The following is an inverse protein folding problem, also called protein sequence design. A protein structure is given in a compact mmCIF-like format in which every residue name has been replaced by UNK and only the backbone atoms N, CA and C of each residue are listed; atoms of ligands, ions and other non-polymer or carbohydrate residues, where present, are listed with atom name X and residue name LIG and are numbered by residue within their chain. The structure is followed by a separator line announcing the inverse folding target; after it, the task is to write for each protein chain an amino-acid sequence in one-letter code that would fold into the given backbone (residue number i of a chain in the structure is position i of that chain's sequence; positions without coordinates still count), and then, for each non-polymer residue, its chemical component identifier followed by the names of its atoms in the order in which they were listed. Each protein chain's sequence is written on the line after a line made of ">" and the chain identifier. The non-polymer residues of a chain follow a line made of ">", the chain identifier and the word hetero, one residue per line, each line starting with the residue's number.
data_IF_147080695252
#
_entry.id   IF_147080695252
#
_cell.length_a   1.000
_cell.length_b   1.000
_cell.length_c   1.000
_cell.angle_alpha   90.00
_cell.angle_beta   90.00
_cell.angle_gamma   90.00
#
_symmetry.space_group_name_H-M   'P 1'
#
loop_
_entity.id
_entity.type
_entity.pdbx_description
1 polymer ?
#
# COMPACT_ATOMS: atom_id res chain seq x y z
N UNK A 1 -6.89 -28.97 -2.09
CA UNK A 1 -6.75 -28.36 -1.63
C UNK A 1 -8.05 -28.42 -1.08
N UNK A 2 -8.51 -28.42 -0.05
CA UNK A 2 -10.07 -27.97 0.48
C UNK A 2 -10.17 -26.87 1.02
N UNK A 3 -11.65 -26.52 1.59
CA UNK A 3 -12.39 -25.40 1.31
C UNK A 3 -11.56 -24.53 2.78
N UNK A 4 -10.75 -25.16 3.81
CA UNK A 4 -10.19 -24.51 4.61
C UNK A 4 -8.81 -24.42 4.07
N UNK A 5 -8.19 -25.11 3.53
CA UNK A 5 -7.00 -24.17 2.62
C UNK A 5 -7.02 -22.97 2.37
N UNK A 6 -8.02 -22.77 1.53
CA UNK A 6 -8.57 -21.52 0.53
C UNK A 6 -8.93 -20.75 1.33
N UNK A 7 -9.49 -21.04 2.71
CA UNK A 7 -9.77 -20.12 3.48
C UNK A 7 -8.48 -19.07 3.89
N UNK A 8 -7.88 -20.51 4.79
CA UNK A 8 -6.46 -19.49 5.41
C UNK A 8 -5.70 -18.74 4.30
N UNK A 9 -5.71 -19.38 3.11
CA UNK A 9 -5.04 -18.53 1.98
C UNK A 9 -5.82 -16.94 1.75
N UNK A 10 -7.20 -16.66 1.94
CA UNK A 10 -7.64 -15.62 1.85
C UNK A 10 -7.42 -14.68 2.83
N UNK A 11 -7.54 -15.65 3.96
CA UNK A 11 -7.58 -14.73 5.10
C UNK A 11 -5.77 -13.95 5.21
N UNK A 12 -4.93 -14.85 5.25
CA UNK A 12 -2.97 -14.41 4.56
C UNK A 12 -3.25 -13.35 3.83
N UNK A 13 -3.17 -13.35 3.01
CA UNK A 13 -3.74 -12.16 1.50
C UNK A 13 -4.49 -10.86 2.27
N UNK A 14 -5.21 -11.02 3.01
CA UNK A 14 -6.30 -9.38 3.48
C UNK A 14 -5.23 -8.86 4.68
N UNK A 15 -4.53 -10.22 5.27
CA UNK A 15 -3.75 -9.29 6.41
C UNK A 15 -2.41 -8.84 5.66
N UNK A 16 -1.95 -9.55 4.66
CA UNK A 16 -0.83 -9.12 3.87
C UNK A 16 -1.54 -7.48 3.28
N UNK A 17 -2.38 -7.75 2.48
CA UNK A 17 -2.97 -5.81 2.17
C UNK A 17 -3.53 -5.34 3.11
N UNK A 18 -3.92 -5.17 4.64
CA UNK A 18 -3.96 -4.53 5.81
C UNK A 18 -2.70 -4.02 5.85
N UNK A 19 -1.78 -4.87 5.80
CA UNK A 19 -0.11 -4.52 6.45
C UNK A 19 0.58 -3.76 5.31
N UNK A 20 0.31 -3.57 3.87
CA UNK A 20 0.33 -2.85 2.92
C UNK A 20 -0.38 -1.49 2.65
N UNK A 21 -1.47 -1.42 3.85
CA UNK A 21 -2.42 -0.09 3.54
C UNK A 21 -1.51 0.60 4.61
N UNK A 22 -0.95 -0.09 5.51
CA UNK A 22 -0.77 0.77 6.97
C UNK A 22 0.79 1.30 6.03
N UNK A 23 1.63 0.85 5.11
CA UNK A 23 3.15 1.34 5.05
C UNK A 23 2.33 2.74 3.84
N UNK A 24 1.53 2.53 3.26
CA UNK A 24 1.00 3.23 2.02
C UNK A 24 0.46 4.61 2.91
N UNK A 25 -0.17 4.92 4.08
CA UNK A 25 -0.75 5.71 4.91
C UNK A 25 0.72 6.52 5.36
N UNK A 26 1.53 5.09 6.19
CA UNK A 26 2.73 5.82 6.60
C UNK A 26 3.66 6.71 5.52
N UNK A 27 3.85 6.23 4.50
CA UNK A 27 4.60 6.72 3.55
C UNK A 27 3.85 7.99 2.84
N UNK A 28 2.37 8.16 2.58
CA UNK A 28 1.72 9.53 2.15
C UNK A 28 2.08 10.83 3.42
N UNK A 29 1.51 10.20 4.70
CA UNK A 29 2.38 11.38 5.49
C UNK A 29 3.60 11.54 6.00
N UNK A 30 4.43 10.63 5.31
CA UNK A 30 6.43 10.81 5.31
C UNK A 30 5.91 12.32 4.16
N UNK A 31 5.53 11.92 3.07
CA UNK A 31 5.19 12.44 1.72
C UNK A 31 4.54 13.85 1.72
N UNK A 32 4.03 13.93 2.86
CA UNK A 32 2.62 15.74 3.03
C UNK A 32 3.85 16.17 4.01
N UNK A 33 4.22 15.52 5.09
CA UNK A 33 5.43 16.19 6.15
C UNK A 33 6.80 16.54 4.92
N UNK A 34 7.47 16.17 4.17
CA UNK A 34 7.91 16.94 3.23
C UNK A 34 8.53 17.55 2.33
N UNK A 35 6.90 17.93 1.88
CA UNK A 35 6.23 18.32 0.95
C UNK A 35 6.45 19.79 1.85
N UNK A 36 5.98 19.94 2.91
CA UNK A 36 5.16 20.87 3.44
C UNK A 36 6.55 21.90 4.17
N UNK A 37 7.49 20.90 4.23
CA UNK A 37 9.06 21.28 4.78
C UNK A 37 9.42 21.93 4.18
N UNK A 38 9.52 21.56 2.55
CA UNK A 38 9.87 22.31 1.82
C UNK A 38 9.64 23.41 1.81
N UNK A 39 8.22 23.40 1.11
CA UNK A 39 7.59 25.01 0.97
C UNK A 39 7.89 25.81 1.84
N UNK A 40 7.86 25.09 2.82
CA UNK A 40 8.27 26.12 4.36
C UNK A 40 9.50 27.08 4.37
N UNK A 41 10.61 25.71 4.07
CA UNK A 41 11.64 26.23 3.94
C UNK A 41 12.00 27.38 2.71
N UNK A 42 11.66 27.02 1.75
CA UNK A 42 11.70 27.92 0.96
C UNK A 42 11.16 29.15 0.43
N UNK A 43 9.90 29.18 1.17
CA UNK A 43 8.93 30.47 1.29
C UNK A 43 9.64 31.39 2.50
N UNK A 44 10.35 30.78 3.57
CA UNK A 44 11.54 31.64 4.38
C UNK A 44 12.44 32.24 3.77
N UNK A 45 13.14 31.42 3.04
CA UNK A 45 14.56 31.93 2.29
C UNK A 45 13.94 33.13 1.29
N UNK A 46 12.61 32.59 0.47
CA UNK A 46 12.37 33.83 -0.34
C UNK A 46 11.99 35.10 0.29
N UNK A 47 11.30 35.23 1.58
CA UNK A 47 11.10 36.19 2.40
C UNK A 47 12.23 37.05 3.19
N UNK A 48 13.51 35.91 3.17
CA UNK A 48 14.37 36.73 3.63
C UNK A 48 15.08 37.37 2.59
N UNK A 49 15.19 36.96 1.08
CA UNK A 49 15.69 38.11 0.02
C UNK A 49 14.56 39.06 -0.11
N UNK A 50 13.28 39.07 0.04
CA UNK A 50 12.06 39.63 0.22
C UNK A 50 12.64 41.30 0.81
N UNK A 51 12.90 40.73 2.21
CA UNK A 51 13.78 41.60 3.29
C UNK A 51 14.85 42.29 2.77
N UNK A 52 15.69 42.09 2.21
CA UNK A 52 16.90 42.30 1.85
C UNK A 52 17.17 43.48 0.86
N UNK A 53 16.13 42.23 -0.51
CA UNK A 53 16.16 43.77 -1.33
C UNK A 53 16.47 44.90 -1.72
N UNK A 54 15.34 45.52 -0.80
CA UNK A 54 15.43 47.24 -0.57
C UNK A 54 16.81 47.59 -0.45
N UNK A 55 17.89 47.02 0.07
CA UNK A 55 19.07 47.36 0.93
C UNK A 55 19.86 46.61 -0.58
N UNK A 56 19.59 46.30 -1.44
CA UNK A 56 20.92 45.45 -1.74
C UNK A 56 21.80 46.20 -2.66
N UNK A 57 21.66 47.77 -3.27
CA UNK A 57 22.52 48.32 -3.63
C UNK A 57 23.32 49.18 -2.89
N UNK A 58 22.89 49.27 -1.75
CA UNK A 58 23.25 50.18 -0.49
C UNK A 58 24.77 49.36 0.28
N UNK A 59 24.78 48.04 0.12
CA UNK A 59 26.16 47.02 0.53
C UNK A 59 25.89 46.20 -0.07
N UNK A 60 27.40 46.09 -0.39
CA UNK A 60 28.10 44.89 -0.78
C UNK A 60 27.50 43.61 -0.14
N UNK A 61 27.63 43.61 1.26
CA UNK A 61 27.09 42.59 2.09
C UNK A 61 25.53 41.86 2.26
N UNK A 62 24.62 43.32 1.86
CA UNK A 62 23.40 42.71 1.50
C UNK A 62 23.22 41.96 -0.30
N UNK A 63 24.27 42.08 -1.01
CA UNK A 63 24.03 41.80 -2.22
C UNK A 63 24.62 40.33 -2.31
N UNK A 64 25.58 39.59 -1.48
CA UNK A 64 26.05 38.75 -0.81
C UNK A 64 25.46 38.03 -0.17
N UNK A 65 24.52 38.22 0.58
CA UNK A 65 23.39 37.29 1.65
C UNK A 65 22.28 36.97 0.42
N UNK A 66 21.67 37.83 -0.25
CA UNK A 66 21.18 37.88 -1.27
C UNK A 66 21.15 36.53 -2.07
N UNK A 67 22.38 36.69 -2.63
CA UNK A 67 22.73 35.78 -3.56
C UNK A 67 23.17 34.00 -3.09
N UNK A 68 23.39 34.15 -1.34
CA UNK A 68 23.94 33.20 -1.12
C UNK A 68 21.99 32.43 -0.14
N UNK A 69 20.90 33.22 -0.23
CA UNK A 69 19.67 33.08 -0.11
C UNK A 69 19.37 32.22 -1.16
N UNK A 70 19.56 32.77 -2.63
CA UNK A 70 19.26 32.17 -3.88
C UNK A 70 19.32 30.88 -4.37
N UNK A 71 21.05 30.88 -3.64
CA UNK A 71 22.06 29.49 -3.59
C UNK A 71 21.18 28.31 -2.94
N UNK A 72 20.60 28.81 -2.08
CA UNK A 72 19.64 27.96 -0.65
C UNK A 72 18.54 27.70 -1.37
N UNK A 73 17.79 28.77 -1.76
CA UNK A 73 16.60 27.90 -2.30
C UNK A 73 16.96 26.96 -3.55
N UNK A 74 17.67 27.13 -4.16
CA UNK A 74 18.11 26.60 -5.54
C UNK A 74 18.71 24.86 -5.18
N UNK A 75 19.48 24.68 -3.83
CA UNK A 75 19.37 24.08 -3.06
C UNK A 75 18.41 23.13 -2.90
N UNK A 76 17.64 23.90 -2.09
CA UNK A 76 16.01 23.39 -1.18
C UNK A 76 15.39 22.59 -2.71
N UNK A 77 15.18 23.59 -3.86
CA UNK A 77 14.67 22.64 -4.92
C UNK A 77 15.17 21.19 -5.57
N UNK A 78 16.32 21.08 -5.09
CA UNK A 78 16.57 20.58 -6.18
C UNK A 78 16.70 19.06 -5.08
N UNK A 79 16.76 19.54 -3.77
CA UNK A 79 16.85 18.09 -2.91
C UNK A 79 14.86 17.54 -2.80
N UNK A 80 14.38 18.55 -3.09
CA UNK A 80 12.91 18.43 -2.92
C UNK A 80 12.76 17.61 -4.48
N UNK A 81 12.74 17.89 -5.69
CA UNK A 81 12.96 17.22 -7.01
C UNK A 81 13.32 15.91 -6.73
N UNK A 82 14.67 15.70 -6.14
CA UNK A 82 15.01 14.17 -5.92
C UNK A 82 14.52 13.44 -4.99
N UNK A 83 14.48 14.17 -3.52
CA UNK A 83 13.64 13.45 -2.52
C UNK A 83 12.16 12.72 -2.96
N UNK A 84 11.38 13.56 -3.67
CA UNK A 84 9.93 13.49 -3.61
C UNK A 84 9.57 12.30 -4.35
N UNK A 85 10.26 12.00 -5.50
CA UNK A 85 10.04 11.13 -6.40
C UNK A 85 10.17 10.12 -6.46
N UNK A 86 11.17 9.72 -4.83
CA UNK A 86 12.09 8.35 -4.63
C UNK A 86 10.18 7.94 -3.99
N UNK A 87 9.85 8.83 -2.85
CA UNK A 87 8.99 8.49 -2.14
C UNK A 87 7.78 8.09 -2.85
N UNK A 88 7.45 8.62 -4.22
CA UNK A 88 6.02 8.66 -4.71
C UNK A 88 6.28 7.62 -5.37
N UNK A 89 7.61 6.86 -5.88
CA UNK A 89 7.96 5.88 -6.75
C UNK A 89 7.91 4.63 -5.45
N UNK A 90 7.86 4.75 -4.71
CA UNK A 90 7.74 3.63 -3.10
C UNK A 90 6.33 3.53 -2.65
N UNK A 91 5.79 4.61 -2.53
CA UNK A 91 4.51 4.82 -2.73
C UNK A 91 3.37 4.17 -3.52
N UNK A 92 3.59 4.20 -5.15
CA UNK A 92 3.45 3.62 -6.20
C UNK A 92 3.25 2.04 -5.92
N UNK A 93 5.05 1.19 -5.57
CA UNK A 93 4.64 0.12 -5.44
C UNK A 93 3.88 -0.59 -4.37
N UNK A 94 4.20 0.23 -3.20
CA UNK A 94 2.94 -0.08 -2.13
C UNK A 94 1.40 -0.54 -2.60
N UNK A 95 0.91 0.43 -3.40
CA UNK A 95 -0.14 0.66 -3.72
C UNK A 95 -0.40 -0.92 -4.69
N UNK A 96 0.41 -1.29 -6.14
CA UNK A 96 0.79 -1.96 -6.45
C UNK A 96 0.59 -3.35 -5.78
N UNK A 97 1.43 -3.78 -4.87
CA UNK A 97 1.30 -4.91 -3.66
C UNK A 97 -0.12 -4.92 -3.33
N UNK A 98 -0.33 -3.56 -2.69
CA UNK A 98 -1.98 -3.63 -1.86
C UNK A 98 -3.15 -4.47 -2.78
N UNK A 99 -3.09 -3.95 -4.04
CA UNK A 99 -3.90 -4.33 -5.31
C UNK A 99 -3.85 -5.54 -5.06
N UNK A 100 -2.64 -5.97 -5.67
CA UNK A 100 -2.25 -7.87 -5.90
C UNK A 100 -2.85 -8.52 -4.97
N UNK A 101 -2.67 -8.20 -3.46
CA UNK A 101 -2.79 -8.68 -2.50
C UNK A 101 -4.49 -8.86 -2.62
N UNK A 102 -5.09 -7.81 -2.64
CA UNK A 102 -6.65 -7.61 -2.39
C UNK A 102 -7.19 -8.41 -3.42
N UNK A 103 -6.68 -8.53 -4.99
CA UNK A 103 -7.62 -9.41 -6.05
C UNK A 103 -6.82 -10.98 -5.75
N UNK A 104 -5.38 -11.28 -5.00
CA UNK A 104 -5.20 -12.76 -4.51
C UNK A 104 -6.59 -12.84 -3.67
N UNK A 105 -6.88 -12.51 -2.51
CA UNK A 105 -7.43 -12.50 -1.47
C UNK A 105 -8.74 -12.89 -1.97
N UNK A 106 -9.55 -11.48 -2.95
CA UNK A 106 -10.98 -12.40 -3.53
C UNK A 106 -10.83 -13.72 -4.54
N UNK A 107 -9.99 -14.03 -5.25
CA UNK A 107 -9.62 -15.46 -5.98
C UNK A 107 -10.02 -16.63 -4.78
N UNK A 108 -9.18 -16.32 -3.46
CA UNK A 108 -8.73 -17.24 -2.52
C UNK A 108 -10.55 -17.29 -2.30
N UNK A 109 -11.18 -16.00 -1.61
CA UNK A 109 -12.69 -16.41 -0.90
C UNK A 109 -13.58 -17.23 -1.94
N UNK A 110 -13.26 -16.80 -3.55
CA UNK A 110 -14.37 -17.41 -4.22
C UNK A 110 -14.25 -18.98 -4.76
N UNK A 111 -12.82 -19.30 -4.14
CA UNK A 111 -12.19 -20.89 -4.57
C UNK A 111 -12.56 -21.25 -3.10
N UNK A 112 -12.59 -20.76 -1.97
CA UNK A 112 -13.55 -21.17 -0.81
C UNK A 112 -14.94 -21.16 -0.68
N UNK A 113 -15.63 -20.40 -1.79
CA UNK A 113 -16.98 -20.56 -1.33
C UNK A 113 -17.59 -21.72 -2.38
N UNK A 114 -17.35 -21.90 -3.43
CA UNK A 114 -17.17 -22.81 -4.37
C UNK A 114 -16.87 -24.17 -4.33
N UNK A 115 -15.59 -24.37 -3.29
CA UNK A 115 -15.31 -25.81 -2.66
C UNK A 115 -16.17 -26.09 -1.58
N UNK A 116 -16.29 -24.90 -0.65
CA UNK A 116 -17.04 -25.16 1.04
C UNK A 116 -18.60 -26.15 -0.04
N UNK A 117 -18.89 -25.41 -1.20
CA UNK A 117 -20.49 -25.84 -1.46
C UNK A 117 -20.38 -26.77 -2.24
N UNK A 118 -19.42 -27.19 -2.74
CA UNK A 118 -19.44 -28.57 -3.19
C UNK A 118 -19.04 -29.81 -2.42
N UNK A 119 -18.05 -29.41 -1.54
CA UNK A 119 -18.22 -30.22 0.03
C UNK A 119 -19.30 -30.77 0.54
N UNK A 120 -19.97 -29.45 1.01
CA UNK A 120 -21.47 -29.52 1.60
C UNK A 120 -22.34 -30.46 0.47
N UNK A 121 -22.41 -30.03 -0.76
CA UNK A 121 -23.21 -31.21 -1.51
C UNK A 121 -23.01 -32.07 -1.62
N UNK A 122 -21.85 -32.94 -1.34
CA UNK A 122 -21.24 -34.44 -1.67
C UNK A 122 -21.37 -34.83 -0.31
N UNK A 123 -21.56 -34.13 1.07
CA UNK A 123 -22.01 -34.59 2.37
C UNK A 123 -23.40 -34.72 2.27
N UNK A 124 -24.07 -34.10 1.74
CA UNK A 124 -25.68 -34.28 1.79
C UNK A 124 -25.85 -35.58 0.96
N UNK A 125 -24.89 -35.72 0.24
CA UNK A 125 -25.40 -37.10 -1.10
C UNK A 125 -25.18 -38.05 -0.22
N UNK A 126 -24.03 -38.62 0.38
CA UNK A 126 -23.45 -39.64 1.00
C UNK A 126 -24.79 -39.91 2.14
N UNK A 127 -25.17 -38.89 2.91
CA UNK A 127 -26.17 -38.44 3.82
C UNK A 127 -27.60 -39.52 3.18
N UNK A 128 -28.01 -38.98 2.14
CA UNK A 128 -29.22 -39.48 1.55
C UNK A 128 -29.03 -40.79 1.12
N UNK A 129 -27.65 -41.34 0.52
CA UNK A 129 -26.98 -42.35 0.01
C UNK A 129 -27.71 -43.76 1.48
N UNK A 130 -27.01 -42.93 2.36
CA UNK A 130 -26.94 -43.81 3.80
C UNK A 130 -28.40 -44.06 4.39
N UNK A 131 -29.35 -43.28 4.10
CA UNK A 131 -30.43 -42.80 4.35
C UNK A 131 -31.65 -44.17 3.79
N UNK A 132 -31.06 -44.30 2.96
CA UNK A 132 -31.43 -45.29 1.40
C UNK A 132 -31.21 -46.82 1.65
N UNK A 133 -29.85 -46.74 1.81
CA UNK A 133 -29.28 -48.46 2.23
C UNK A 133 -28.49 -48.47 3.39
N UNK A 134 -28.85 -48.73 4.80
CA UNK A 134 -28.31 -48.49 6.06
C UNK A 134 -27.21 -49.44 6.46
N UNK A 135 -26.97 -50.12 5.35
CA UNK A 135 -26.00 -51.17 5.17
C UNK A 135 -24.82 -50.87 4.19
N UNK A 136 -25.08 -50.16 3.26
CA UNK A 136 -23.89 -49.52 2.67
C UNK A 136 -22.62 -48.64 3.25
N UNK A 137 -21.84 -49.39 3.42
CA UNK A 137 -20.49 -48.84 3.60
C UNK A 137 -20.04 -47.67 2.95
N UNK A 138 -19.56 -46.57 3.05
CA UNK A 138 -18.77 -46.02 2.36
C UNK A 138 -18.00 -46.04 1.09
N UNK A 139 -17.98 -45.83 -0.11
CA UNK A 139 -17.13 -46.20 -1.37
C UNK A 139 -16.39 -46.06 -1.45
N UNK A 140 -15.39 -46.75 -1.79
CA UNK A 140 -13.58 -46.06 -2.01
C UNK A 140 -13.39 -45.13 -2.44
N UNK A 141 -14.24 -44.52 -3.44
CA UNK A 141 -14.19 -43.00 -4.31
C UNK A 141 -14.97 -42.26 -3.27
N UNK A 142 -15.56 -42.13 -1.99
CA UNK A 142 -15.98 -41.35 -1.18
C UNK A 142 -14.99 -40.96 0.22
N UNK A 143 -13.92 -42.00 0.11
CA UNK A 143 -13.21 -41.77 0.86
C UNK A 143 -11.51 -40.80 0.74
N UNK A 144 -11.94 -40.71 -0.63
CA UNK A 144 -10.63 -40.20 -1.67
C UNK A 144 -11.01 -38.55 -1.77
N UNK A 145 -10.38 -37.26 -0.74
CA UNK A 145 -10.29 -36.66 -0.70
C UNK A 145 -9.97 -35.50 0.03
#
# INVERSE_FOLDING_TARGET
>A
MNSGDYKTQAEHHDREAAAMQAKIDQAEKALETMRQRFEVDIAAAQAKIDSLLPYKDTSMEHQKEISDWEARITTLEQERDRQLPKINAELDQHRKAYDDYKSQAAKAWELYETTKTAEERRRLLILAQRAQDPNAGPSSDQLAA
#
